data_IF_619571009426
#
_entry.id   IF_619571009426
#
_cell.length_a   1.000
_cell.length_b   1.000
_cell.length_c   1.000
_cell.angle_alpha   90.00
_cell.angle_beta   90.00
_cell.angle_gamma   90.00
#
_symmetry.space_group_name_H-M   'P 1'
#
loop_
_entity.id
_entity.type
_entity.pdbx_description
1 polymer ?
#
# COMPACT_ATOMS: atom_id res chain seq x y z
N UNK A 1 -18.05 5.58 -22.96
CA UNK A 1 -17.27 4.62 -21.52
C UNK A 1 -16.25 5.20 -21.03
N UNK A 2 -15.41 5.02 -21.55
CA UNK A 2 -13.88 4.64 -20.96
C UNK A 2 -13.60 6.01 -20.42
N UNK A 3 -13.92 7.10 -20.68
CA UNK A 3 -13.63 8.44 -19.76
C UNK A 3 -13.85 8.50 -18.62
N UNK A 4 -15.32 7.69 -18.21
CA UNK A 4 -15.48 8.18 -17.25
C UNK A 4 -15.03 6.87 -16.09
N UNK A 5 -14.61 5.45 -16.48
CA UNK A 5 -13.93 4.79 -15.69
C UNK A 5 -12.50 4.98 -14.98
N UNK A 6 -11.45 6.40 -15.67
CA UNK A 6 -10.53 6.47 -15.45
C UNK A 6 -10.56 7.21 -13.86
N UNK A 7 -11.57 8.27 -13.99
CA UNK A 7 -12.23 9.28 -12.64
C UNK A 7 -12.78 7.95 -11.00
N UNK A 8 -12.73 6.80 -11.57
CA UNK A 8 -13.66 5.96 -10.61
C UNK A 8 -12.18 5.13 -10.24
N UNK A 9 -11.42 4.84 -10.91
CA UNK A 9 -10.10 4.35 -10.61
C UNK A 9 -9.47 4.88 -9.78
N UNK A 10 -8.74 6.05 -9.97
CA UNK A 10 -8.51 7.25 -9.16
C UNK A 10 -9.35 7.14 -8.07
N UNK A 11 -10.26 7.49 -7.60
CA UNK A 11 -10.99 7.28 -6.49
C UNK A 11 -10.86 6.07 -5.51
N UNK A 12 -10.57 4.78 -6.65
CA UNK A 12 -11.23 3.62 -5.65
C UNK A 12 -9.72 3.38 -5.11
N UNK A 13 -7.98 3.70 -5.41
CA UNK A 13 -6.91 4.02 -5.08
C UNK A 13 -7.19 4.84 -3.88
N UNK A 14 -7.84 6.16 -3.97
CA UNK A 14 -7.77 7.04 -2.99
C UNK A 14 -8.28 6.16 -1.62
N UNK A 15 -9.26 5.77 -1.61
CA UNK A 15 -10.17 5.21 -0.91
C UNK A 15 -9.49 4.17 0.21
N UNK A 16 -8.97 3.10 -1.01
CA UNK A 16 -8.17 1.96 -0.61
C UNK A 16 -6.76 2.58 0.01
N UNK A 17 -5.84 3.51 0.02
CA UNK A 17 -5.39 4.21 0.57
C UNK A 17 -5.44 4.88 1.91
N UNK A 18 -6.29 5.33 2.36
CA UNK A 18 -7.40 5.80 3.29
C UNK A 18 -7.68 4.98 4.21
N UNK A 19 -7.96 3.81 3.96
CA UNK A 19 -8.60 2.57 4.40
C UNK A 19 -6.67 1.75 5.12
N UNK A 20 -6.09 1.81 4.51
CA UNK A 20 -4.57 0.94 4.86
C UNK A 20 -3.70 1.77 5.73
N UNK A 21 -4.17 3.58 5.98
CA UNK A 21 -3.44 4.44 6.82
C UNK A 21 -4.56 4.18 7.99
N UNK A 22 -5.87 4.04 7.41
CA UNK A 22 -6.58 3.89 9.05
C UNK A 22 -6.79 2.76 9.98
N UNK A 23 -6.05 1.63 8.68
CA UNK A 23 -5.71 0.11 9.62
C UNK A 23 -4.73 0.32 10.55
N UNK A 24 -3.56 1.22 10.11
CA UNK A 24 -2.39 1.01 10.84
C UNK A 24 -1.90 2.24 11.86
N UNK A 25 -3.48 3.09 12.17
CA UNK A 25 -3.62 4.02 13.07
C UNK A 25 -4.66 3.75 14.04
N UNK A 26 -5.55 3.21 13.75
CA UNK A 26 -6.81 3.09 14.43
C UNK A 26 -7.69 2.25 14.55
N UNK A 27 -7.83 0.77 13.94
CA UNK A 27 -8.28 -0.58 14.24
C UNK A 27 -7.23 -2.09 14.38
N UNK A 28 -5.85 -1.38 13.75
CA UNK A 28 -4.77 -2.62 13.63
C UNK A 28 -3.24 -1.74 14.36
N UNK A 29 -3.36 -1.27 15.01
CA UNK A 29 -1.73 -0.52 15.71
C UNK A 29 -0.94 -1.71 15.23
N UNK A 30 0.30 -2.04 14.86
CA UNK A 30 1.70 -2.31 14.76
C UNK A 30 2.16 -2.29 16.17
N UNK A 31 2.39 -3.34 16.59
CA UNK A 31 3.58 -3.34 17.83
C UNK A 31 4.91 -2.41 17.80
N UNK A 32 4.61 -2.23 19.55
CA UNK A 32 5.64 -0.71 19.19
C UNK A 32 6.52 -1.09 20.38
N UNK A 33 7.06 -2.26 20.61
CA UNK A 33 7.76 -2.74 21.74
C UNK A 33 9.31 -3.37 21.15
N UNK A 34 10.31 -3.24 22.18
CA UNK A 34 11.82 -3.95 21.86
C UNK A 34 11.44 -5.49 22.66
N UNK A 35 12.04 -6.04 21.92
CA UNK A 35 12.41 -7.81 22.54
C UNK A 35 13.30 -8.15 23.22
N UNK A 36 12.88 -8.47 24.55
CA UNK A 36 14.28 -8.85 25.37
C UNK A 36 14.17 -10.29 24.52
N UNK A 37 15.20 -11.09 24.24
CA UNK A 37 15.73 -12.47 23.75
C UNK A 37 15.92 -13.05 25.44
N UNK A 38 15.85 -14.28 25.64
CA UNK A 38 16.11 -14.90 26.43
C UNK A 38 17.72 -14.89 27.10
N UNK A 39 17.98 -13.79 26.15
CA UNK A 39 20.00 -14.14 26.08
C UNK A 39 20.25 -12.53 26.77
N UNK A 40 19.13 -11.98 27.51
CA UNK A 40 18.85 -10.54 28.14
C UNK A 40 19.38 -9.58 27.32
N UNK A 41 19.43 -9.97 25.74
CA UNK A 41 19.85 -8.48 24.67
C UNK A 41 18.38 -8.44 23.85
N UNK A 42 17.86 -7.12 23.78
CA UNK A 42 17.18 -6.24 23.54
C UNK A 42 17.22 -5.90 21.64
N UNK A 43 16.45 -6.65 20.55
CA UNK A 43 16.26 -6.64 19.27
C UNK A 43 15.06 -5.79 18.85
N UNK A 44 14.98 -4.68 18.00
CA UNK A 44 13.84 -3.62 17.67
C UNK A 44 13.15 -4.80 16.55
N UNK A 45 11.89 -4.86 16.70
CA UNK A 45 10.95 -5.28 16.08
C UNK A 45 10.67 -4.86 14.61
N UNK A 46 11.02 -5.90 13.49
CA UNK A 46 10.51 -5.44 12.04
C UNK A 46 9.45 -4.75 12.35
N UNK A 47 8.19 -5.36 12.52
CA UNK A 47 6.98 -5.00 12.09
C UNK A 47 6.49 -3.92 12.36
N UNK A 48 7.03 -2.80 13.43
CA UNK A 48 7.13 -1.69 13.67
C UNK A 48 7.86 -1.03 12.13
N UNK A 49 8.85 -1.20 11.71
CA UNK A 49 9.62 -0.34 10.76
C UNK A 49 8.91 -0.84 9.29
N UNK A 50 8.24 -2.19 9.38
CA UNK A 50 7.88 -2.64 8.29
C UNK A 50 6.15 -1.81 8.23
N UNK A 51 5.27 -1.56 9.06
CA UNK A 51 4.13 -0.79 9.13
C UNK A 51 4.38 0.83 8.39
N UNK A 52 5.93 1.21 9.54
CA UNK A 52 6.44 3.14 9.35
C UNK A 52 6.53 2.49 7.77
N UNK A 53 7.15 1.45 6.94
CA UNK A 53 7.26 1.76 5.95
C UNK A 53 5.94 1.64 4.84
N UNK A 54 4.81 1.10 5.29
CA UNK A 54 3.87 0.73 4.81
C UNK A 54 2.58 1.84 4.37
N UNK A 55 2.64 2.79 6.10
CA UNK A 55 2.00 3.80 5.77
C UNK A 55 2.75 4.93 4.79
N UNK A 56 4.04 5.35 5.00
CA UNK A 56 4.76 5.71 3.87
C UNK A 56 4.05 5.46 2.47
N UNK A 57 4.41 4.27 2.52
CA UNK A 57 3.76 4.09 0.73
C UNK A 57 2.30 3.98 0.32
N UNK A 58 1.39 3.82 1.48
CA UNK A 58 0.08 4.53 1.28
C UNK A 58 -0.37 5.33 1.03
N UNK A 59 0.90 6.47 1.67
CA UNK A 59 0.25 7.95 2.08
C UNK A 59 1.17 8.62 0.57
N UNK A 60 2.34 8.05 -0.43
CA UNK A 60 2.51 8.19 -1.74
C UNK A 60 1.12 7.71 -2.78
N UNK A 61 0.47 6.72 -2.51
CA UNK A 61 -0.78 6.04 -3.23
C UNK A 61 -1.42 7.47 -3.34
N UNK A 62 -1.85 7.65 -2.00
CA UNK A 62 -2.89 8.87 -1.86
C UNK A 62 -2.31 9.85 -2.33
N UNK A 63 -1.51 10.89 -2.56
CA UNK A 63 -0.97 11.86 -3.01
C UNK A 63 -1.03 11.54 -4.74
N UNK A 64 -0.46 10.58 -5.08
CA UNK A 64 -0.70 10.22 -6.79
C UNK A 64 -1.73 9.96 -7.13
N UNK A 65 -2.96 9.62 -6.54
CA UNK A 65 -4.06 9.17 -6.99
C UNK A 65 -4.93 11.02 -6.93
N UNK A 66 -4.37 11.44 -5.61
CA UNK A 66 -5.06 12.50 -5.95
C UNK A 66 -4.64 13.59 -7.27
N UNK A 67 -3.09 13.36 -7.11
CA UNK A 67 -2.47 13.91 -8.53
C UNK A 67 -3.22 13.92 -9.99
N UNK A 68 -3.51 12.49 -9.72
CA UNK A 68 -4.24 12.18 -10.72
C UNK A 68 -5.79 12.77 -11.42
N UNK A 69 -6.06 13.71 -10.36
CA UNK A 69 -7.61 14.18 -11.02
C UNK A 69 -6.96 15.87 -11.65
N UNK A 70 -6.08 16.14 -11.46
CA UNK A 70 -5.15 17.83 -11.63
C UNK A 70 -4.55 17.60 -12.92
N UNK A 71 -4.76 16.35 -13.63
CA UNK A 71 -4.50 16.19 -15.07
C UNK A 71 -2.84 15.54 -15.45
N UNK A 72 -1.96 15.32 -14.31
CA UNK A 72 -1.27 14.56 -14.75
C UNK A 72 -1.18 12.93 -14.16
N UNK A 73 -1.45 12.02 -15.42
CA UNK A 73 -1.98 10.77 -15.44
C UNK A 73 -0.53 9.73 -14.65
N UNK A 74 -0.75 9.63 -13.16
CA UNK A 74 0.52 8.97 -12.08
C UNK A 74 -0.13 7.31 -12.16
N UNK A 75 -1.05 6.95 -13.01
CA UNK A 75 -1.54 5.49 -12.91
C UNK A 75 -0.01 4.83 -12.63
N UNK A 76 1.10 4.88 -13.71
CA UNK A 76 2.25 3.63 -13.53
C UNK A 76 3.04 4.26 -12.30
N UNK A 77 3.10 4.95 -11.83
CA UNK A 77 4.01 5.28 -10.04
C UNK A 77 2.75 4.74 -9.09
N UNK A 78 1.72 5.25 -9.69
CA UNK A 78 0.58 4.16 -8.33
C UNK A 78 0.66 2.59 -8.52
N UNK A 79 0.81 1.84 -9.74
CA UNK A 79 1.02 0.56 -9.95
C UNK A 79 1.86 0.07 -9.26
N UNK A 80 3.31 0.73 -9.28
CA UNK A 80 4.78 0.59 -8.73
C UNK A 80 5.02 0.44 -7.13
N UNK A 81 4.17 1.36 -6.92
CA UNK A 81 4.74 2.04 -5.00
C UNK A 81 3.29 0.65 -4.89
N UNK A 82 1.93 0.06 -5.58
CA UNK A 82 1.18 -0.46 -4.90
C UNK A 82 1.55 -2.21 -4.70
N UNK A 83 2.62 -2.37 -5.88
CA UNK A 83 3.11 -3.40 -5.98
C UNK A 83 4.52 -3.46 -4.99
N UNK A 84 5.08 -2.40 -4.89
CA UNK A 84 6.26 -2.74 -3.62
C UNK A 84 5.20 -2.57 -2.02
N UNK A 85 4.11 -1.92 -2.30
CA UNK A 85 3.39 -2.18 -0.89
C UNK A 85 3.03 -3.71 -0.10
N UNK A 86 2.87 -4.45 -1.58
CA UNK A 86 2.40 -5.88 -1.13
C UNK A 86 3.87 -6.46 -1.14
N UNK A 87 4.84 -6.65 -1.84
CA UNK A 87 5.99 -6.80 -1.93
C UNK A 87 6.69 -6.92 -0.03
N UNK A 88 7.03 -5.83 0.82
CA UNK A 88 7.29 -5.00 1.60
C UNK A 88 6.37 -6.14 3.00
N UNK A 89 5.34 -6.27 2.50
CA UNK A 89 4.41 -7.01 3.58
C UNK A 89 3.95 -8.70 3.36
N UNK A 90 4.66 -8.94 2.00
CA UNK A 90 4.48 -10.76 1.22
C UNK A 90 6.46 -10.82 2.33
N UNK A 91 7.25 -9.44 2.56
CA UNK A 91 8.60 -10.01 3.19
C UNK A 91 8.25 -10.16 4.82
N UNK A 92 6.89 -10.15 5.40
CA UNK A 92 6.27 -9.98 6.41
C UNK A 92 5.98 -11.55 7.72
N UNK A 93 5.68 -12.13 6.74
CA UNK A 93 5.00 -14.02 7.13
C UNK A 93 5.96 -14.80 7.12
N UNK A 94 7.04 -14.33 6.05
CA UNK A 94 7.97 -15.37 6.08
C UNK A 94 9.64 -14.86 6.91
N UNK A 95 9.85 -14.14 7.30
CA UNK A 95 10.74 -13.42 8.43
C UNK A 95 10.81 -13.97 9.32
N UNK A 96 10.20 -15.59 10.00
CA UNK A 96 10.52 -16.14 11.49
C UNK A 96 11.04 -15.39 12.65
N UNK A 97 10.50 -14.91 13.70
CA UNK A 97 10.31 -14.62 15.06
C UNK A 97 10.47 -13.40 15.29
N UNK A 98 9.76 -12.47 15.44
CA UNK A 98 9.95 -11.34 16.32
C UNK A 98 8.91 -10.51 16.45
N UNK A 99 7.35 -11.25 16.69
CA UNK A 99 6.22 -10.22 17.13
C UNK A 99 5.65 -11.36 18.16
N UNK A 100 5.76 -11.30 19.42
CA UNK A 100 5.01 -11.48 20.52
C UNK A 100 4.03 -10.52 21.31
N UNK A 101 3.13 -10.28 20.44
CA UNK A 101 2.09 -9.99 20.75
C UNK A 101 0.67 -11.19 21.11
N UNK A 102 -0.28 -11.23 21.97
CA UNK A 102 -1.06 -11.62 22.12
C UNK A 102 -2.01 -11.59 21.54
N UNK A 103 -2.19 -11.05 20.30
CA UNK A 103 -2.99 -10.45 19.57
C UNK A 103 -2.90 -10.02 18.11
N UNK A 104 -3.33 -11.15 17.36
CA UNK A 104 -3.09 -10.88 15.98
C UNK A 104 -3.17 -9.87 14.74
N UNK A 105 -2.69 -8.39 15.58
CA UNK A 105 -2.93 -7.42 15.13
C UNK A 105 -2.49 -6.98 14.11
N UNK A 106 -0.81 -7.46 13.91
CA UNK A 106 0.48 -7.36 12.67
C UNK A 106 -0.33 -8.01 11.86
N UNK A 107 -0.55 -9.01 11.74
CA UNK A 107 -1.44 -10.00 10.54
C UNK A 107 -2.58 -9.45 10.01
N UNK A 108 -3.89 -8.75 10.73
CA UNK A 108 -4.68 -8.18 10.43
C UNK A 108 -4.19 -7.04 9.76
N UNK A 109 -2.83 -6.07 10.27
CA UNK A 109 -2.83 -4.95 9.61
C UNK A 109 -2.32 -5.29 8.29
N UNK A 110 -1.27 -6.47 8.00
CA UNK A 110 -0.39 -6.90 7.04
C UNK A 110 -1.95 -7.30 5.99
N UNK A 111 -2.84 -8.06 6.46
CA UNK A 111 -4.09 -8.26 5.43
C UNK A 111 -4.44 -7.14 5.25
N UNK A 112 -4.57 -5.91 5.32
CA UNK A 112 -5.23 -5.16 5.28
C UNK A 112 -4.72 -4.18 3.94
N UNK A 113 -2.75 -4.44 4.22
CA UNK A 113 -2.10 -3.42 3.19
C UNK A 113 -1.94 -4.29 1.84
N UNK A 114 -2.21 -5.77 2.09
CA UNK A 114 -1.69 -6.63 0.91
C UNK A 114 -3.68 -6.64 0.21
N UNK A 115 -4.92 -6.50 0.66
CA UNK A 115 -6.03 -6.16 0.28
C UNK A 115 -6.14 -5.02 -0.24
N UNK A 116 -5.50 -3.73 0.21
CA UNK A 116 -5.58 -2.36 -0.10
C UNK A 116 -4.46 -2.35 -1.58
N UNK A 117 -3.37 -3.02 -1.29
CA UNK A 117 -2.37 -2.57 -2.48
C UNK A 117 -2.81 -3.34 -3.74
N UNK A 118 -3.13 -5.12 -3.58
CA UNK A 118 -3.89 -5.64 -4.89
C UNK A 118 -4.72 -5.05 -5.74
N UNK A 119 -6.22 -3.94 -4.77
CA UNK A 119 -7.02 -3.50 -5.98
C UNK A 119 -6.41 -1.94 -6.02
N UNK A 120 -5.68 -1.79 -5.67
CA UNK A 120 -5.07 0.17 -6.17
C UNK A 120 -4.11 -0.36 -7.37
N UNK A 121 -3.16 -1.83 -7.57
CA UNK A 121 -2.53 -2.40 -8.58
C UNK A 121 -3.43 -2.63 -9.40
N UNK A 122 -4.24 -3.37 -9.56
CA UNK A 122 -5.26 -3.92 -10.68
C UNK A 122 -6.09 -2.59 -11.10
N UNK A 123 -6.68 -1.57 -10.29
CA UNK A 123 -7.66 -0.30 -10.59
C UNK A 123 -6.45 0.54 -11.35
N UNK A 124 -5.11 0.01 -11.22
CA UNK A 124 -3.64 1.35 -11.62
C UNK A 124 -4.08 0.60 -12.98
N UNK A 125 -3.69 -0.69 -13.05
CA UNK A 125 -3.24 -1.16 -14.38
C UNK A 125 -4.48 -0.89 -14.97
N UNK A 126 -5.60 -1.14 -14.81
CA UNK A 126 -6.83 -0.74 -15.73
C UNK A 126 -7.14 0.64 -16.00
N UNK A 127 -6.45 1.72 -14.80
CA UNK A 127 -6.36 3.24 -15.55
C UNK A 127 -5.35 3.45 -16.43
N UNK A 128 -4.52 2.73 -17.11
CA UNK A 128 -3.05 2.80 -17.40
C UNK A 128 -3.15 2.30 -19.09
N UNK A 129 -4.35 0.57 -19.12
CA UNK A 129 -4.32 0.39 -20.26
C UNK A 129 -6.41 1.24 -20.75
N UNK A 130 -7.24 1.50 -19.90
CA UNK A 130 -7.77 3.10 -20.54
C UNK A 130 -7.58 3.90 -20.69
N UNK A 131 -6.41 4.41 -20.55
CA UNK A 131 -6.22 5.71 -20.85
C UNK A 131 -6.11 6.12 -22.25
N UNK A 132 -6.60 6.94 -22.72
CA UNK A 132 -6.67 7.09 -24.04
C UNK A 132 -5.78 7.97 -24.63
N UNK A 133 -5.14 8.53 -23.74
CA UNK A 133 -3.41 9.33 -23.89
C UNK A 133 -2.59 8.55 -24.69
N UNK A 134 -2.75 7.47 -24.44
CA UNK A 134 -1.71 6.74 -25.43
C UNK A 134 -1.71 6.30 -26.57
N UNK A 135 -3.29 6.64 -27.15
CA UNK A 135 -3.17 6.65 -28.11
C UNK A 135 -2.41 7.88 -29.52
N UNK A 136 -1.72 8.81 -28.70
CA UNK A 136 -1.33 10.07 -29.68
C UNK A 136 -0.17 10.01 -29.98
N UNK A 137 0.51 8.59 -30.01
CA UNK A 137 1.76 8.50 -31.10
C UNK A 137 1.32 8.23 -32.50
N UNK A 138 0.85 9.76 -32.99
CA UNK A 138 1.12 9.58 -34.54
C UNK A 138 2.49 9.90 -34.64
N UNK A 139 2.92 8.35 -35.28
CA UNK A 139 4.24 8.14 -36.07
C UNK A 139 4.26 8.80 -37.21
N UNK A 140 4.60 9.92 -37.27
CA UNK A 140 4.72 11.04 -39.15
C UNK A 140 5.57 10.52 -39.80
#
# INVERSE_FOLDING_TARGET
MKTKLVPICSTICLVCAILAIGAALIWAPPCSGALELTNGNMVPMKCTYAAKAGVVLAMLIAICSALSFAKKDMFFAVAIISLALVFIVMQLPGAIGVCKSDGMACHTTAAWFISCGGISFISSITGIVLNPKRKKVKTK
#
